data_IF_102251134415
#
_entry.id   IF_102251134415
#
_cell.length_a   1.000
_cell.length_b   1.000
_cell.length_c   1.000
_cell.angle_alpha   90.00
_cell.angle_beta   90.00
_cell.angle_gamma   90.00
#
_symmetry.space_group_name_H-M   'P 1'
#
loop_
_entity.id
_entity.type
_entity.pdbx_description
1 polymer ?
#
# COMPACT_ATOMS: atom_id res chain seq x y z
N UNK A 1 1.25 -78.39 -15.64
CA UNK A 1 2.38 -77.20 -16.13
C UNK A 1 2.54 -76.81 -17.29
N UNK A 2 3.02 -77.48 -18.64
CA UNK A 2 2.67 -76.70 -19.97
C UNK A 2 2.07 -75.77 -20.53
N UNK A 3 0.73 -76.32 -19.88
CA UNK A 3 -0.92 -75.41 -20.52
C UNK A 3 -0.40 -74.03 -19.83
N UNK A 4 -0.36 -73.64 -18.49
CA UNK A 4 -0.57 -72.80 -17.12
C UNK A 4 0.39 -71.58 -17.84
N UNK A 5 2.06 -72.45 -17.98
CA UNK A 5 3.29 -71.63 -18.86
C UNK A 5 2.60 -70.57 -19.97
N UNK A 6 1.99 -71.50 -20.95
CA UNK A 6 1.60 -70.91 -22.23
C UNK A 6 0.81 -70.05 -21.89
N UNK A 7 -0.46 -70.19 -21.03
CA UNK A 7 -1.62 -68.91 -21.01
C UNK A 7 -1.06 -68.06 -20.11
N UNK A 8 -0.06 -67.64 -19.30
CA UNK A 8 1.03 -67.09 -18.83
C UNK A 8 2.06 -65.71 -19.53
N UNK A 9 2.10 -66.30 -20.82
CA UNK A 9 3.16 -65.74 -21.79
C UNK A 9 2.68 -65.38 -22.47
N UNK A 10 0.93 -65.61 -22.88
CA UNK A 10 -0.04 -65.12 -23.54
C UNK A 10 -0.63 -63.53 -23.00
N UNK A 11 -0.61 -63.77 -21.92
CA UNK A 11 -1.35 -62.47 -20.99
C UNK A 11 -0.41 -61.25 -20.69
N UNK A 12 0.90 -61.65 -21.11
CA UNK A 12 1.91 -60.82 -21.32
C UNK A 12 2.25 -59.90 -22.35
N UNK A 13 0.95 -59.36 -22.53
CA UNK A 13 1.48 -58.04 -23.49
C UNK A 13 2.21 -57.55 -24.06
N UNK A 14 3.69 -57.51 -25.25
CA UNK A 14 4.49 -56.89 -25.35
C UNK A 14 4.19 -55.70 -25.44
N UNK A 15 4.48 -54.58 -24.42
CA UNK A 15 4.13 -53.10 -24.37
C UNK A 15 4.78 -52.53 -25.23
N UNK A 16 5.45 -52.81 -26.21
CA UNK A 16 6.30 -51.85 -27.49
C UNK A 16 6.02 -50.24 -26.72
N UNK A 17 6.18 -49.70 -25.59
CA UNK A 17 6.36 -48.38 -25.01
C UNK A 17 7.39 -48.14 -25.85
N UNK A 18 7.88 -46.42 -25.92
CA UNK A 18 9.20 -45.67 -25.70
C UNK A 18 9.97 -46.58 -24.75
N UNK A 19 11.13 -46.28 -25.43
CA UNK A 19 12.56 -47.01 -24.88
C UNK A 19 12.62 -45.75 -23.62
N UNK A 20 13.52 -46.15 -22.72
CA UNK A 20 14.04 -46.03 -21.24
C UNK A 20 14.55 -44.38 -21.70
N UNK A 21 15.16 -44.67 -22.77
CA UNK A 21 16.14 -43.50 -23.00
C UNK A 21 15.31 -42.55 -23.71
N UNK A 22 14.74 -42.72 -24.44
CA UNK A 22 13.27 -41.42 -25.08
C UNK A 22 12.42 -41.43 -24.01
N UNK A 23 12.14 -41.73 -22.79
CA UNK A 23 11.93 -41.44 -21.90
C UNK A 23 12.73 -40.02 -21.09
N UNK A 24 14.00 -40.91 -20.97
CA UNK A 24 15.20 -40.23 -20.21
C UNK A 24 15.73 -38.44 -21.41
N UNK A 25 15.56 -39.29 -22.46
CA UNK A 25 15.84 -37.55 -23.39
C UNK A 25 14.54 -36.68 -23.49
N UNK A 26 13.47 -36.91 -23.27
CA UNK A 26 12.34 -36.22 -23.37
C UNK A 26 12.06 -35.40 -22.10
N UNK A 27 12.37 -36.27 -20.44
CA UNK A 27 12.39 -35.54 -19.89
C UNK A 27 14.08 -34.49 -19.65
N UNK A 28 15.33 -34.72 -20.06
CA UNK A 28 16.23 -34.43 -20.10
C UNK A 28 16.10 -33.05 -20.69
N UNK A 29 15.40 -33.01 -21.84
CA UNK A 29 15.06 -32.01 -22.55
C UNK A 29 13.95 -30.97 -21.90
N UNK A 30 13.29 -31.36 -21.55
CA UNK A 30 12.18 -30.62 -20.99
C UNK A 30 12.70 -30.00 -19.66
N UNK A 31 13.47 -30.70 -18.55
CA UNK A 31 14.55 -30.05 -17.56
C UNK A 31 15.17 -29.16 -18.32
N UNK A 32 15.83 -29.26 -19.17
CA UNK A 32 17.08 -28.40 -19.55
C UNK A 32 15.75 -26.91 -19.72
N UNK A 33 14.86 -26.83 -20.95
CA UNK A 33 13.94 -26.11 -20.93
C UNK A 33 13.53 -25.61 -19.74
N UNK A 34 12.87 -25.85 -19.13
CA UNK A 34 12.62 -25.14 -17.74
C UNK A 34 13.35 -24.64 -17.09
N UNK A 35 14.73 -25.48 -17.05
CA UNK A 35 15.72 -24.53 -15.67
C UNK A 35 16.10 -23.06 -16.77
N UNK A 36 16.39 -23.23 -17.96
CA UNK A 36 16.57 -22.06 -19.10
C UNK A 36 15.62 -21.21 -19.48
N UNK A 37 13.92 -21.31 -19.08
CA UNK A 37 12.86 -20.45 -19.02
C UNK A 37 12.63 -19.99 -17.19
N UNK A 38 12.90 -20.69 -16.25
CA UNK A 38 12.51 -20.39 -15.09
C UNK A 38 13.03 -19.01 -14.75
N UNK A 39 14.51 -18.01 -14.50
CA UNK A 39 14.42 -17.16 -14.61
C UNK A 39 13.73 -16.53 -15.12
N UNK A 40 13.37 -16.44 -16.15
CA UNK A 40 12.58 -15.20 -17.34
C UNK A 40 11.05 -15.30 -17.30
N UNK A 41 10.71 -16.64 -16.58
CA UNK A 41 8.94 -16.67 -15.95
C UNK A 41 9.36 -16.15 -14.61
N UNK A 42 10.04 -16.19 -13.86
CA UNK A 42 10.33 -15.46 -12.31
C UNK A 42 9.93 -13.84 -12.75
N UNK A 43 11.17 -13.70 -13.92
CA UNK A 43 10.72 -11.98 -13.84
C UNK A 43 9.67 -11.11 -14.11
N UNK A 44 9.08 -12.04 -15.00
CA UNK A 44 7.81 -11.75 -15.90
C UNK A 44 6.92 -12.15 -15.19
N UNK A 45 6.83 -12.77 -13.57
CA UNK A 45 5.69 -13.30 -12.94
C UNK A 45 6.18 -11.82 -11.38
N UNK A 46 7.19 -11.47 -11.42
CA UNK A 46 7.83 -10.21 -10.73
C UNK A 46 7.41 -9.07 -11.42
N UNK A 47 7.51 -8.56 -12.24
CA UNK A 47 6.52 -7.82 -13.14
C UNK A 47 5.69 -7.45 -13.24
N UNK A 48 4.62 -8.71 -13.16
CA UNK A 48 3.37 -8.33 -13.20
C UNK A 48 2.74 -8.26 -11.86
N UNK A 49 3.32 -8.70 -10.65
CA UNK A 49 3.25 -8.71 -9.24
C UNK A 49 3.09 -6.94 -8.95
N UNK A 50 4.44 -6.59 -9.20
CA UNK A 50 4.61 -4.89 -9.51
C UNK A 50 3.62 -4.05 -9.99
N UNK A 51 3.32 -4.38 -11.15
CA UNK A 51 2.21 -3.57 -11.97
C UNK A 51 0.66 -3.94 -11.13
N UNK A 52 0.51 -5.05 -10.53
CA UNK A 52 -0.62 -5.10 -10.10
C UNK A 52 -0.65 -3.75 -8.68
N UNK A 53 0.51 -4.14 -7.74
CA UNK A 53 0.84 -3.14 -6.75
C UNK A 53 0.65 -1.96 -7.21
N UNK A 54 0.93 -1.30 -8.39
CA UNK A 54 0.23 -0.09 -8.79
C UNK A 54 -0.86 -0.01 -9.17
N UNK A 55 -1.43 -0.74 -9.95
CA UNK A 55 -3.02 -0.67 -9.82
C UNK A 55 -3.85 -0.47 -8.82
N UNK A 56 -3.06 -1.28 -7.49
CA UNK A 56 -4.21 -1.21 -6.36
C UNK A 56 -3.62 0.37 -6.18
N UNK A 57 -2.55 0.74 -6.06
CA UNK A 57 -2.05 2.58 -5.90
C UNK A 57 -2.77 3.31 -5.92
N UNK A 58 -3.21 3.23 -7.39
CA UNK A 58 -4.02 3.93 -8.58
C UNK A 58 -5.51 4.06 -8.25
N UNK A 59 -5.91 3.09 -7.42
CA UNK A 59 -7.15 2.58 -7.03
C UNK A 59 -7.13 3.33 -5.16
N UNK A 60 -6.44 3.27 -5.00
CA UNK A 60 -6.60 3.74 -3.74
C UNK A 60 -6.42 5.46 -3.69
N UNK A 61 -5.38 6.10 -4.58
CA UNK A 61 -5.83 7.69 -4.93
C UNK A 61 -7.37 7.76 -5.58
N UNK A 62 -7.63 6.95 -6.55
CA UNK A 62 -9.22 7.28 -6.83
C UNK A 62 -10.31 7.18 -6.09
N UNK A 63 -9.96 6.49 -4.87
CA UNK A 63 -11.12 6.04 -4.13
C UNK A 63 -11.16 7.52 -3.17
N UNK A 64 -10.09 7.87 -2.50
CA UNK A 64 -9.26 8.81 -1.64
C UNK A 64 -9.75 10.48 -2.49
N UNK A 65 -9.60 10.56 -3.82
CA UNK A 65 -10.09 11.51 -4.86
C UNK A 65 -12.15 11.61 -4.28
N UNK A 66 -12.31 10.59 -4.30
CA UNK A 66 -14.05 10.42 -4.13
C UNK A 66 -14.21 11.06 -2.89
N UNK A 67 -13.60 10.57 -2.06
CA UNK A 67 -13.96 10.48 -0.41
C UNK A 67 -13.17 12.47 -0.33
N UNK A 68 -12.26 12.80 -0.90
CA UNK A 68 -12.27 14.17 -1.10
C UNK A 68 -13.25 14.76 -1.58
N UNK A 69 -13.74 14.89 -2.44
CA UNK A 69 -14.94 15.51 -3.23
C UNK A 69 -16.46 15.05 -1.95
N UNK A 70 -16.40 14.20 -1.87
CA UNK A 70 -17.17 14.03 -0.66
C UNK A 70 -17.51 15.06 0.61
N UNK A 71 -16.39 14.44 1.17
CA UNK A 71 -16.16 15.52 2.27
C UNK A 71 -15.96 16.94 1.96
N UNK A 72 -15.97 17.22 0.64
CA UNK A 72 -15.74 19.07 0.12
C UNK A 72 -17.03 19.46 0.17
N UNK A 73 -18.02 18.77 -0.02
CA UNK A 73 -19.49 18.96 -0.37
C UNK A 73 -20.03 18.62 1.11
N UNK A 74 -19.96 17.77 1.65
CA UNK A 74 -20.33 17.74 3.05
C UNK A 74 -20.15 18.90 4.17
N UNK A 75 -18.65 18.91 4.44
CA UNK A 75 -18.14 19.54 5.22
C UNK A 75 -17.22 21.25 5.27
N UNK A 76 -17.59 20.76 3.65
CA UNK A 76 -17.08 22.76 3.02
C UNK A 76 -15.92 22.63 2.77
N UNK A 77 -15.23 21.75 2.80
CA UNK A 77 -13.14 21.77 2.76
C UNK A 77 -12.95 19.91 2.89
N UNK A 78 -12.41 19.86 1.61
CA UNK A 78 -11.98 18.22 1.54
C UNK A 78 -11.32 18.05 2.41
N UNK A 79 -10.98 16.53 2.84
CA UNK A 79 -10.51 15.96 3.84
C UNK A 79 -9.73 14.96 3.32
N UNK A 80 -9.00 13.51 3.50
CA UNK A 80 -8.52 12.50 3.21
C UNK A 80 -8.54 11.47 4.81
N UNK A 81 -8.94 10.38 3.82
CA UNK A 81 -9.20 9.32 4.61
C UNK A 81 -8.28 9.36 5.89
N UNK A 82 -8.34 8.89 6.92
CA UNK A 82 -7.21 9.27 8.28
C UNK A 82 -7.37 10.82 8.98
N UNK A 83 -7.98 11.43 8.50
CA UNK A 83 -7.52 12.81 8.39
C UNK A 83 -8.87 13.21 9.32
N UNK A 84 -8.41 13.76 10.56
CA UNK A 84 -9.38 14.38 11.45
C UNK A 84 -10.22 15.99 10.77
N UNK A 85 -9.62 16.91 9.81
CA UNK A 85 -9.57 17.65 9.44
C UNK A 85 -9.06 17.95 8.39
N UNK A 86 -9.49 18.84 7.82
CA UNK A 86 -8.46 19.74 6.28
C UNK A 86 -6.98 20.39 6.50
N UNK A 87 -6.69 20.86 7.88
CA UNK A 87 -5.44 21.31 8.50
C UNK A 87 -4.95 21.04 9.19
N UNK A 88 -5.51 19.52 9.45
CA UNK A 88 -4.55 18.18 10.07
C UNK A 88 -3.87 17.65 9.66
N UNK A 89 -2.74 17.33 9.89
CA UNK A 89 -2.28 16.22 8.93
C UNK A 89 -2.53 14.30 9.60
N UNK A 90 -2.00 13.70 8.47
CA UNK A 90 -1.70 12.58 8.82
C UNK A 90 -0.48 11.57 9.03
N UNK A 91 0.14 11.94 10.07
CA UNK A 91 1.41 11.38 10.24
C UNK A 91 2.12 10.62 11.16
N UNK A 92 2.98 9.91 11.29
CA UNK A 92 3.54 9.06 12.65
C UNK A 92 3.84 9.78 13.78
N UNK A 93 4.12 9.43 14.92
CA UNK A 93 4.56 10.18 16.18
C UNK A 93 5.90 10.82 15.74
N UNK A 94 6.87 10.60 14.83
CA UNK A 94 7.63 11.90 14.76
C UNK A 94 7.66 13.16 14.05
N UNK A 95 6.16 13.40 13.72
CA UNK A 95 6.20 14.43 13.28
C UNK A 95 5.25 15.32 13.40
N UNK A 96 4.72 15.37 14.41
CA UNK A 96 3.40 15.62 15.08
C UNK A 96 3.24 17.38 14.55
N UNK A 97 2.36 17.74 14.25
CA UNK A 97 2.09 19.21 13.64
C UNK A 97 0.72 19.55 13.47
N UNK A 98 -0.16 20.86 13.71
CA UNK A 98 -1.32 21.32 13.34
C UNK A 98 -1.44 22.72 12.77
N UNK A 99 -2.34 22.76 11.59
CA UNK A 99 -2.69 24.04 10.80
C UNK A 99 -4.21 24.77 11.48
N UNK A 100 -4.19 23.87 12.55
CA UNK A 100 -5.72 24.03 13.66
C UNK A 100 -5.15 25.14 14.69
N UNK A 101 -5.47 25.78 14.19
CA UNK A 101 -5.02 27.30 15.69
C UNK A 101 -5.34 28.59 15.49
N UNK A 102 -5.84 29.60 15.84
CA UNK A 102 -6.37 30.78 15.74
C UNK A 102 -4.91 31.65 15.88
N UNK A 103 -4.15 30.77 16.51
CA UNK A 103 -2.61 31.87 16.79
C UNK A 103 -1.12 31.32 15.33
N UNK A 104 -2.07 30.43 15.11
CA UNK A 104 -0.95 29.43 13.94
C UNK A 104 -1.03 30.92 12.62
N UNK A 105 -0.40 31.63 12.24
CA UNK A 105 -0.22 32.58 10.90
C UNK A 105 -0.10 31.87 9.72
N UNK A 106 -0.52 32.21 8.76
CA UNK A 106 -0.54 31.70 7.10
C UNK A 106 0.90 31.05 6.56
N UNK A 107 1.93 32.18 7.39
CA UNK A 107 3.31 31.35 6.94
C UNK A 107 3.81 31.00 8.55
N UNK A 108 3.52 30.53 9.11
CA UNK A 108 3.17 29.01 10.04
C UNK A 108 3.14 27.46 9.57
N UNK A 109 2.02 27.96 9.01
CA UNK A 109 1.35 27.15 8.24
C UNK A 109 1.96 26.15 7.02
N UNK A 110 2.10 27.16 6.00
CA UNK A 110 3.06 26.92 5.14
C UNK A 110 4.29 26.46 5.59
N UNK A 111 5.07 27.15 6.59
CA UNK A 111 6.65 26.24 7.12
C UNK A 111 6.10 25.05 7.66
N UNK A 112 5.07 24.66 8.10
CA UNK A 112 4.72 23.22 8.89
C UNK A 112 4.42 22.37 7.70
N UNK A 113 3.49 22.72 6.91
CA UNK A 113 3.20 21.60 5.37
C UNK A 113 4.18 21.39 4.97
N UNK A 114 4.93 22.58 4.21
CA UNK A 114 6.67 22.73 3.48
C UNK A 114 7.33 21.46 4.25
N UNK A 115 7.65 21.40 5.18
CA UNK A 115 8.67 20.98 6.04
C UNK A 115 8.11 19.41 6.16
N UNK A 116 6.71 18.89 6.69
CA UNK A 116 6.49 17.76 6.63
C UNK A 116 6.35 17.16 4.81
N UNK A 117 6.07 17.70 3.79
CA UNK A 117 6.02 18.09 2.46
C UNK A 117 7.76 17.31 2.38
N UNK A 118 9.14 18.30 2.88
CA UNK A 118 10.42 17.81 2.55
C UNK A 118 10.86 16.66 3.04
N UNK A 119 10.13 15.96 3.93
CA UNK A 119 10.38 14.59 4.75
C UNK A 119 9.91 13.75 4.02
N UNK A 120 8.71 13.70 3.11
CA UNK A 120 7.90 12.75 2.64
C UNK A 120 8.78 12.94 1.02
N UNK A 121 9.25 13.85 0.72
CA UNK A 121 9.67 13.86 -0.89
C UNK A 121 11.05 13.29 -0.40
N UNK A 122 12.02 13.09 0.57
CA UNK A 122 13.02 12.64 0.84
C UNK A 122 13.54 10.88 1.11
N UNK A 123 12.09 10.92 1.67
CA UNK A 123 11.93 9.20 1.94
C UNK A 123 11.37 8.58 0.53
N UNK A 124 10.60 9.60 -0.73
CA UNK A 124 10.00 8.80 -2.03
C UNK A 124 11.79 9.62 -3.09
N UNK A 125 12.52 9.64 -2.10
CA UNK A 125 13.64 9.92 -3.31
C UNK A 125 14.07 11.02 -4.21
N UNK A 126 13.00 11.36 -3.95
CA UNK A 126 13.03 13.16 -5.16
C UNK A 126 13.79 14.23 -4.69
N UNK A 127 14.08 14.35 -3.33
CA UNK A 127 15.62 15.08 -3.36
C UNK A 127 17.03 14.54 -3.35
N UNK A 128 17.25 13.72 -3.97
CA UNK A 128 18.65 12.88 -4.18
C UNK A 128 18.99 12.40 -2.87
N UNK A 129 18.08 12.19 -1.79
CA UNK A 129 18.46 11.06 -0.91
C UNK A 129 18.44 10.16 -2.02
N UNK A 130 18.88 8.08 -0.84
CA UNK A 130 18.58 6.93 -1.94
C UNK A 130 16.53 6.74 -1.67
N UNK A 131 16.26 7.45 -0.99
CA UNK A 131 14.79 6.95 -0.37
C UNK A 131 14.23 5.83 0.44
N UNK A 132 13.28 5.67 0.56
CA UNK A 132 12.91 4.54 0.97
C UNK A 132 12.33 3.08 -0.23
N UNK A 133 13.94 2.38 0.30
CA UNK A 133 13.97 1.51 -0.54
C UNK A 133 13.82 0.10 -0.27
N UNK A 134 13.54 -0.27 0.86
CA UNK A 134 13.28 -1.21 1.24
C UNK A 134 12.79 -1.06 2.61
N UNK A 135 11.88 -2.32 2.57
CA UNK A 135 11.08 -2.07 4.11
C UNK A 135 11.82 -1.96 5.79
N UNK A 136 13.34 -2.62 5.42
CA UNK A 136 13.74 -2.92 6.74
C UNK A 136 14.61 -1.00 6.20
N UNK A 137 14.68 -0.28 5.93
CA UNK A 137 15.58 0.98 5.44
C UNK A 137 14.65 1.73 6.48
N UNK A 138 15.45 2.73 6.96
CA UNK A 138 14.98 4.08 8.40
C UNK A 138 14.31 4.85 7.60
N UNK A 139 12.79 5.25 7.44
CA UNK A 139 12.81 6.73 6.36
C UNK A 139 13.01 7.40 7.43
N UNK A 140 12.63 8.93 6.71
CA UNK A 140 13.24 10.32 7.57
C UNK A 140 11.76 10.50 8.37
N UNK A 141 10.25 10.00 7.90
CA UNK A 141 9.54 10.38 9.00
C UNK A 141 8.92 8.75 9.00
N UNK A 142 7.54 8.46 9.85
CA UNK A 142 7.34 7.57 10.11
C UNK A 142 5.76 7.52 9.13
N UNK A 143 5.37 6.64 8.43
CA UNK A 143 4.57 6.50 7.48
C UNK A 143 3.18 5.83 8.39
N UNK A 144 2.15 5.73 8.08
CA UNK A 144 0.70 5.46 8.22
C UNK A 144 0.37 3.94 7.40
N UNK A 145 -0.16 3.19 8.40
CA UNK A 145 -0.57 1.96 7.64
C UNK A 145 -1.81 2.23 6.87
N UNK A 146 -2.52 1.82 5.73
CA UNK A 146 -3.62 1.84 5.30
C UNK A 146 -4.75 1.24 5.77
N UNK A 147 -4.30 -0.13 6.23
CA UNK A 147 -5.37 -1.01 6.76
C UNK A 147 -5.20 -1.77 8.26
N UNK A 148 -3.80 -0.89 8.58
CA UNK A 148 -3.64 -1.88 9.94
C UNK A 148 -2.07 -2.58 9.94
N UNK A 149 -1.22 -2.43 10.87
CA UNK A 149 0.36 -3.20 10.70
C UNK A 149 -0.07 -4.42 11.38
N UNK A 150 -1.08 -4.63 12.47
CA UNK A 150 -1.53 -6.35 12.50
C UNK A 150 -2.64 -6.85 11.96
N UNK A 151 -2.92 -6.35 10.50
CA UNK A 151 -4.24 -7.11 10.31
C UNK A 151 -3.87 -8.42 9.61
N UNK A 152 -5.19 -9.19 9.58
CA UNK A 152 -4.38 -10.24 9.60
C UNK A 152 -4.65 -11.36 8.09
N UNK A 153 -4.99 -10.39 7.11
CA UNK A 153 -4.99 -10.97 5.66
C UNK A 153 -3.58 -10.06 5.10
N UNK A 154 -3.17 -9.12 5.82
CA UNK A 154 -1.65 -8.44 5.44
C UNK A 154 -1.33 -7.66 6.36
N UNK A 155 -0.66 -8.42 7.02
CA UNK A 155 -0.05 -7.80 8.30
C UNK A 155 1.63 -7.44 7.45
N UNK A 156 1.83 -6.66 8.34
CA UNK A 156 3.18 -5.32 8.01
C UNK A 156 4.32 -6.59 8.35
N UNK A 157 4.87 -6.40 7.47
CA UNK A 157 6.51 -7.05 7.25
C UNK A 157 7.68 -7.25 8.71
N UNK A 158 7.63 -8.49 9.05
CA UNK A 158 8.84 -8.35 10.27
C UNK A 158 9.82 -7.00 9.87
N UNK A 159 10.19 -6.37 10.68
CA UNK A 159 10.86 -5.17 10.11
C UNK A 159 10.33 -4.30 10.02
N UNK A 160 9.61 -3.72 9.37
CA UNK A 160 9.10 -2.45 9.17
C UNK A 160 8.85 -1.66 10.64
N UNK A 161 8.42 -2.10 11.59
CA UNK A 161 7.90 -1.49 12.86
C UNK A 161 8.39 -0.82 13.56
N UNK A 162 9.62 0.36 13.36
CA UNK A 162 10.39 1.08 13.39
C UNK A 162 9.60 2.49 12.07
N UNK A 163 9.21 2.10 11.25
CA UNK A 163 8.77 2.69 10.01
C UNK A 163 8.21 2.88 9.65
N UNK A 164 6.74 2.22 10.26
CA UNK A 164 5.29 2.47 9.91
C UNK A 164 4.27 2.44 11.09
N UNK A 165 3.50 3.32 11.27
CA UNK A 165 2.49 3.02 12.42
C UNK A 165 0.92 2.57 12.08
N UNK A 166 0.29 2.16 13.00
CA UNK A 166 -1.46 2.57 12.70
C UNK A 166 -1.62 3.84 13.31
N UNK A 167 -2.70 4.40 12.20
CA UNK A 167 -3.11 5.60 12.45
C UNK A 167 -4.40 6.07 14.30
N UNK A 168 -4.00 6.67 15.01
CA UNK A 168 -4.70 6.99 16.07
C UNK A 168 -5.75 7.89 16.01
N UNK A 169 -6.93 7.96 16.11
CA UNK A 169 -7.89 9.13 16.29
C UNK A 169 -7.40 10.16 17.42
N UNK A 170 -7.07 11.17 16.60
CA UNK A 170 -7.06 12.39 18.04
C UNK A 170 -8.27 12.67 18.02
N UNK A 171 -9.15 11.80 18.93
CA UNK A 171 -10.23 12.32 19.72
C UNK A 171 -10.44 13.79 20.34
N UNK A 172 -9.47 14.88 20.19
CA UNK A 172 -9.21 15.77 20.74
C UNK A 172 -9.97 16.70 20.26
N UNK A 173 -11.83 16.78 21.14
CA UNK A 173 -12.68 17.24 20.95
C UNK A 173 -12.57 18.48 20.16
N UNK A 174 -12.45 18.22 18.66
CA UNK A 174 -12.52 19.15 17.81
C UNK A 174 -13.79 19.76 17.34
N UNK A 175 -13.98 20.96 17.63
CA UNK A 175 -15.99 21.22 17.43
C UNK A 175 -16.39 20.87 16.02
N UNK A 176 -15.60 21.06 15.14
CA UNK A 176 -16.13 20.97 13.88
C UNK A 176 -15.08 19.70 13.08
N UNK A 177 -15.01 18.54 13.64
CA UNK A 177 -14.80 17.54 13.43
C UNK A 177 -15.87 16.88 12.68
N UNK A 178 -15.87 15.61 12.62
CA UNK A 178 -16.74 14.90 11.42
C UNK A 178 -17.90 14.04 12.83
N UNK A 179 -19.25 14.31 12.56
CA UNK A 179 -20.56 13.93 13.45
C UNK A 179 -21.50 13.48 13.24
N UNK A 180 -21.60 12.23 13.23
CA UNK A 180 -23.18 11.56 12.74
C UNK A 180 -24.43 12.50 13.15
N UNK A 181 -25.14 12.16 12.98
CA UNK A 181 -26.80 12.35 12.81
C UNK A 181 -26.79 12.81 14.25
N UNK A 182 -26.81 11.91 15.54
CA UNK A 182 -26.86 12.25 16.36
C UNK A 182 -25.65 13.43 17.26
N UNK A 183 -24.73 13.77 16.65
CA UNK A 183 -23.77 14.34 17.44
C UNK A 183 -22.49 13.91 17.75
N UNK A 184 -22.30 13.08 17.99
CA UNK A 184 -21.22 12.00 18.25
C UNK A 184 -20.13 11.67 17.31
N UNK A 185 -19.22 11.94 17.31
CA UNK A 185 -17.59 11.85 16.96
C UNK A 185 -17.75 10.49 16.13
N UNK A 186 -17.91 10.94 14.52
CA UNK A 186 -17.24 9.96 13.90
C UNK A 186 -15.74 9.19 14.29
N UNK A 187 -15.73 7.72 13.96
CA UNK A 187 -14.90 7.73 13.83
C UNK A 187 -13.39 7.43 12.68
N UNK A 188 -12.57 8.34 12.92
CA UNK A 188 -11.61 8.78 11.83
C UNK A 188 -10.44 8.46 11.61
N UNK A 189 -10.17 7.40 12.53
CA UNK A 189 -8.62 6.63 12.11
C UNK A 189 -9.09 5.83 10.41
N UNK A 190 -7.82 5.72 9.46
CA UNK A 190 -7.23 5.16 8.41
C UNK A 190 -7.85 4.06 8.26
N UNK A 191 -7.90 3.29 8.87
CA UNK A 191 -7.89 1.95 9.24
C UNK A 191 -9.73 1.48 8.71
N UNK A 192 -10.10 2.59 9.93
CA UNK A 192 -12.03 2.38 9.77
C UNK A 192 -12.59 3.57 7.89
N UNK A 193 -11.51 4.59 8.00
CA UNK A 193 -12.05 5.23 6.45
C UNK A 193 -11.77 4.66 5.50
N UNK A 194 -10.33 3.99 5.29
CA UNK A 194 -10.00 3.35 4.09
C UNK A 194 -10.20 1.78 3.84
N UNK A 195 -11.08 1.07 4.81
CA UNK A 195 -11.87 -0.10 4.94
C UNK A 195 -13.18 -0.09 4.47
N UNK A 196 -13.70 1.10 4.51
CA UNK A 196 -15.26 1.86 4.50
C UNK A 196 -15.38 2.40 2.63
N UNK A 197 -14.43 2.80 2.30
CA UNK A 197 -13.93 2.94 0.98
C UNK A 197 -13.62 1.55 -0.16
N UNK A 198 -13.25 0.70 0.49
CA UNK A 198 -12.85 -0.31 0.01
C UNK A 198 -14.16 -1.66 0.20
N UNK A 199 -15.29 -0.98 0.65
CA UNK A 199 -16.40 -1.74 0.89
C UNK A 199 -16.32 -3.23 2.04
N UNK A 200 -15.21 -2.68 2.58
CA UNK A 200 -15.45 -3.61 3.92
C UNK A 200 -14.26 -4.89 3.81
N UNK A 201 -13.45 -4.86 2.68
CA UNK A 201 -12.61 -5.45 2.24
C UNK A 201 -10.92 -5.01 2.68
N UNK A 202 -9.82 -5.61 2.38
CA UNK A 202 -8.69 -5.58 2.74
C UNK A 202 -7.88 -5.53 1.55
N UNK A 203 -6.96 -4.44 0.96
CA UNK A 203 -6.29 -4.57 -0.24
C UNK A 203 -4.75 -4.75 0.16
N UNK A 204 -3.86 -5.80 0.04
CA UNK A 204 -2.51 -5.56 0.16
C UNK A 204 -1.77 -5.96 -0.96
N UNK A 205 -0.53 -5.17 -0.60
CA UNK A 205 0.48 -5.18 -2.10
C UNK A 205 0.72 -7.04 -1.96
N UNK A 206 0.55 -7.15 -3.78
CA UNK A 206 1.20 -8.21 -4.45
C UNK A 206 2.49 -8.29 -4.06
N UNK A 207 3.29 -7.19 -4.79
CA UNK A 207 4.35 -7.10 -4.64
C UNK A 207 5.63 -7.35 -3.64
N UNK A 208 6.33 -8.83 -3.61
CA UNK A 208 7.22 -9.44 -2.23
C UNK A 208 6.17 -9.00 -0.68
N UNK A 209 6.92 -8.56 -0.12
CA UNK A 209 6.71 -8.56 1.38
C UNK A 209 5.88 -7.28 1.44
N UNK A 210 5.13 -6.58 0.10
CA UNK A 210 5.12 -4.67 0.20
C UNK A 210 4.02 -4.40 0.83
N UNK A 211 3.87 -3.51 1.91
CA UNK A 211 2.39 -2.88 2.61
C UNK A 211 2.21 -1.16 2.25
N UNK A 212 0.93 -1.08 2.09
CA UNK A 212 0.35 0.36 1.61
C UNK A 212 0.30 1.05 2.92
N UNK A 213 0.99 2.29 2.74
CA UNK A 213 1.21 3.20 3.68
C UNK A 213 0.92 4.81 3.34
N UNK A 214 0.30 5.57 3.98
CA UNK A 214 0.18 6.79 3.43
C UNK A 214 0.34 7.87 4.48
N UNK A 215 0.40 9.30 4.10
CA UNK A 215 0.96 10.43 4.97
C UNK A 215 -0.18 11.04 4.18
N UNK A 216 -0.50 12.49 4.94
CA UNK A 216 -1.15 13.32 4.31
C UNK A 216 -0.53 14.73 5.06
N UNK A 217 -0.28 15.68 4.18
CA UNK A 217 0.17 16.96 4.23
C UNK A 217 -0.97 17.55 4.67
N UNK A 218 -0.75 18.62 5.68
CA UNK A 218 -2.46 19.38 6.25
C UNK A 218 -2.33 20.59 4.94
N UNK A 219 -3.77 21.19 4.72
CA UNK A 219 -3.84 21.87 4.00
C UNK A 219 -3.92 23.11 5.12
N UNK A 220 -4.58 24.26 4.61
CA UNK A 220 -4.71 25.63 5.77
C UNK A 220 -4.77 26.95 5.03
N UNK A 221 -4.55 27.92 5.49
CA UNK A 221 -5.25 28.94 5.07
C UNK A 221 -6.46 29.77 5.42
N UNK A 222 -6.69 30.76 4.64
CA UNK A 222 -7.75 31.34 5.00
C UNK A 222 -8.41 32.79 4.36
N UNK A 223 -9.84 32.76 3.90
CA UNK A 223 -10.33 33.98 2.27
C UNK A 223 -9.60 33.25 1.31
N UNK A 224 -8.82 34.08 0.56
CA UNK A 224 -7.78 34.17 -0.79
C UNK A 224 -6.82 33.23 -0.86
N UNK A 225 -6.67 32.92 0.12
CA UNK A 225 -4.98 32.54 0.36
C UNK A 225 -4.95 30.73 0.98
N UNK A 226 -6.34 30.18 0.43
CA UNK A 226 -6.44 28.64 1.00
C UNK A 226 -5.63 28.05 0.15
N UNK A 227 -5.38 26.63 0.64
CA UNK A 227 -4.10 25.92 0.05
C UNK A 227 -5.29 24.36 0.36
N UNK A 228 -4.91 23.28 -0.41
CA UNK A 228 -6.22 21.51 -0.16
C UNK A 228 -4.44 21.26 0.57
N UNK A 229 -5.65 20.48 1.69
CA UNK A 229 -4.41 18.71 1.57
C UNK A 229 -4.09 17.82 0.63
N UNK A 230 -2.44 17.56 0.75
CA UNK A 230 -1.98 16.45 -0.05
C UNK A 230 -2.04 15.20 0.59
N UNK A 231 -2.06 14.30 -0.45
CA UNK A 231 -2.10 13.15 -0.26
C UNK A 231 -1.64 12.26 -0.70
N UNK A 232 0.05 11.72 0.19
CA UNK A 232 0.56 10.40 -0.23
C UNK A 232 0.29 9.02 0.06
N UNK A 233 0.68 8.03 -1.01
CA UNK A 233 0.34 6.69 -0.89
C UNK A 233 1.51 6.25 -1.67
N UNK A 234 2.33 4.93 -0.73
CA UNK A 234 3.25 4.38 -1.27
C UNK A 234 3.13 2.77 -0.96
N UNK A 235 4.17 1.77 -1.35
CA UNK A 235 4.45 0.81 -0.51
C UNK A 235 5.67 0.81 -0.34
N UNK A 236 5.68 0.41 0.95
CA UNK A 236 6.93 0.00 1.62
C UNK A 236 8.43 -0.99 1.30
N UNK A 237 7.74 -1.57 0.95
CA UNK A 237 8.69 -3.01 -0.17
C UNK A 237 9.98 -1.69 -0.76
N UNK A 238 9.18 -0.43 -1.53
CA UNK A 238 10.14 0.12 -2.88
C UNK A 238 9.44 1.89 -2.41
N UNK A 239 9.26 2.90 -1.74
CA UNK A 239 8.50 3.94 -1.70
C UNK A 239 8.50 4.81 -3.15
N UNK A 240 10.01 4.76 -3.42
CA UNK A 240 10.46 5.39 -4.57
C UNK A 240 10.06 5.30 -5.64
N UNK A 241 9.84 4.00 -5.92
CA UNK A 241 9.61 3.73 -6.99
C UNK A 241 7.79 3.34 -7.08
N UNK A 242 7.43 3.06 -6.30
CA UNK A 242 6.20 2.68 -6.26
C UNK A 242 5.04 3.55 -4.73
N UNK A 243 5.11 4.87 -5.51
CA UNK A 243 4.25 5.73 -4.78
C UNK A 243 3.33 6.34 -5.77
N UNK A 244 2.64 7.37 -5.13
CA UNK A 244 1.57 8.28 -5.98
C UNK A 244 0.81 9.02 -5.31
N UNK A 245 0.85 10.32 -5.96
CA UNK A 245 0.25 11.66 -5.10
C UNK A 245 -0.81 12.52 -5.53
N UNK A 246 -2.03 12.94 -4.75
CA UNK A 246 -3.20 13.43 -4.83
C UNK A 246 -3.28 14.68 -4.30
N UNK A 247 -2.97 15.83 -5.38
CA UNK A 247 -3.08 17.10 -5.30
C UNK A 247 -4.42 17.51 -5.42
N UNK A 248 -5.53 18.10 -4.98
CA UNK A 248 -6.66 18.25 -5.33
C UNK A 248 -6.66 19.72 -6.19
#
# INVERSE_FOLDING_TARGET
>A
MKQTLKTLIRNVKSINGNSLAEFATTTALMATLAATAAPKLSEMSEGAKAEKSRNELDKMVKQAGQFYQDTADIEGRGRFPGQDKFNHPVVGAANTYTNDGASVSLSAQITNSTGHESDILDDLGVTGSNGYTHFEDTPSTTWISVFGEANADHPAPAGAASAIEDDTDDLADCNTCPRDADGVAVNTTGLVEWKQLFGGEVVGSQYQDGHFVYQVVAGGGSGVDVYPPVLYVADIENATDFNNVLEP
#
